data_IF_148641828502
#
_entry.id   IF_148641828502
#
_cell.length_a   1.000
_cell.length_b   1.000
_cell.length_c   1.000
_cell.angle_alpha   90.00
_cell.angle_beta   90.00
_cell.angle_gamma   90.00
#
_symmetry.space_group_name_H-M   'P 1'
#
loop_
_entity.id
_entity.type
_entity.pdbx_description
1 polymer ?
#
# COMPACT_ATOMS: atom_id res chain seq x y z
N UNK A 1 -27.85 84.57 52.72
CA UNK A 1 -28.60 83.75 51.34
C UNK A 1 -27.30 82.33 52.13
N UNK A 2 -27.80 81.34 51.68
CA UNK A 2 -27.51 79.97 51.18
C UNK A 2 -25.72 79.79 51.99
N UNK A 3 -25.45 78.63 52.05
CA UNK A 3 -25.00 77.11 51.95
C UNK A 3 -24.43 76.75 50.92
N UNK A 4 -23.12 75.64 51.08
CA UNK A 4 -23.28 74.72 51.01
C UNK A 4 -21.99 73.68 51.45
N UNK A 5 -22.09 72.86 51.92
CA UNK A 5 -21.68 71.52 52.56
C UNK A 5 -21.24 70.73 51.25
N UNK A 6 -20.03 70.50 51.18
CA UNK A 6 -19.34 69.17 50.68
C UNK A 6 -19.34 68.01 51.21
N UNK A 7 -20.51 67.03 50.93
CA UNK A 7 -20.07 65.59 51.18
C UNK A 7 -19.52 64.51 50.00
N UNK A 8 -18.28 64.05 50.66
CA UNK A 8 -18.10 63.19 50.22
C UNK A 8 -18.38 61.75 49.72
N UNK A 9 -19.11 61.22 48.38
CA UNK A 9 -19.46 60.14 48.04
C UNK A 9 -18.40 59.11 47.91
N UNK A 10 -18.42 57.98 48.72
CA UNK A 10 -18.05 56.64 48.01
C UNK A 10 -18.17 56.00 47.50
N UNK A 11 -18.02 55.41 46.44
CA UNK A 11 -18.83 54.11 45.36
C UNK A 11 -18.04 53.41 45.22
N UNK A 12 -18.70 52.49 45.99
CA UNK A 12 -18.39 51.07 45.92
C UNK A 12 -18.51 50.10 44.89
N UNK A 13 -17.75 50.21 43.88
CA UNK A 13 -18.08 49.07 42.20
C UNK A 13 -17.65 47.67 42.89
N UNK A 14 -19.03 47.14 42.57
CA UNK A 14 -19.06 45.51 42.88
C UNK A 14 -19.11 44.94 41.71
N UNK A 15 -17.99 44.27 41.27
CA UNK A 15 -17.51 43.56 39.57
C UNK A 15 -18.41 42.07 39.82
N UNK A 16 -19.18 41.73 39.68
CA UNK A 16 -19.91 40.25 39.06
C UNK A 16 -18.61 39.68 37.99
N UNK A 17 -18.29 38.72 38.65
CA UNK A 17 -17.46 37.91 37.63
C UNK A 17 -18.65 36.67 37.03
N UNK A 18 -19.27 36.46 35.69
CA UNK A 18 -19.75 35.38 34.77
C UNK A 18 -18.76 34.73 34.72
N UNK A 19 -18.29 33.28 34.92
CA UNK A 19 -17.83 32.44 34.88
C UNK A 19 -18.72 31.62 33.76
N UNK A 20 -18.54 32.05 32.52
CA UNK A 20 -18.37 30.78 31.67
C UNK A 20 -18.53 29.82 31.24
N UNK A 21 -19.22 28.83 30.97
CA UNK A 21 -18.65 27.42 31.09
C UNK A 21 -17.82 27.35 30.28
N UNK A 22 -16.17 27.06 30.65
CA UNK A 22 -15.59 26.59 29.63
C UNK A 22 -16.33 24.55 28.91
N UNK A 23 -16.49 24.86 28.10
CA UNK A 23 -17.22 23.83 27.51
C UNK A 23 -15.40 23.52 26.61
N UNK A 24 -15.46 22.33 27.97
CA UNK A 24 -14.05 20.86 27.12
C UNK A 24 -14.30 20.62 25.98
N UNK A 25 -13.30 21.56 25.31
CA UNK A 25 -13.15 20.58 23.93
C UNK A 25 -12.21 19.44 24.32
N UNK A 26 -13.46 18.12 24.31
CA UNK A 26 -13.28 17.15 23.82
C UNK A 26 -12.09 17.26 22.64
N UNK A 27 -11.02 16.94 22.93
CA UNK A 27 -10.22 16.55 21.41
C UNK A 27 -10.38 15.72 21.09
N UNK A 28 -11.40 15.85 20.22
CA UNK A 28 -11.85 14.60 19.56
C UNK A 28 -10.58 13.81 19.23
N UNK A 29 -10.42 12.60 19.33
CA UNK A 29 -9.64 11.36 19.04
C UNK A 29 -9.18 11.60 17.31
N UNK A 30 -8.11 11.80 16.54
CA UNK A 30 -8.11 11.20 15.50
C UNK A 30 -8.40 9.88 15.01
N UNK A 31 -8.72 9.20 15.69
CA UNK A 31 -8.63 7.83 15.22
C UNK A 31 -10.94 7.09 16.12
N UNK A 32 -11.49 7.74 15.29
CA UNK A 32 -12.54 7.12 15.63
C UNK A 32 -13.83 5.91 14.96
N UNK A 33 -13.97 5.06 16.06
CA UNK A 33 -14.56 3.77 15.77
C UNK A 33 -16.30 4.86 15.20
N UNK A 34 -16.46 4.43 13.71
CA UNK A 34 -17.41 5.57 13.23
C UNK A 34 -18.77 4.61 13.69
N UNK A 35 -18.83 3.00 13.99
CA UNK A 35 -20.25 2.71 14.16
C UNK A 35 -20.71 3.58 15.89
N UNK A 36 -19.41 3.80 16.20
CA UNK A 36 -20.13 3.87 17.94
C UNK A 36 -19.90 5.59 18.32
N UNK A 37 -19.23 6.31 17.74
CA UNK A 37 -18.46 7.71 17.62
C UNK A 37 -17.71 7.63 18.66
N UNK A 38 -17.04 6.82 19.13
CA UNK A 38 -15.87 6.50 19.78
C UNK A 38 -14.29 6.80 19.27
N UNK A 39 -14.18 7.66 20.01
CA UNK A 39 -12.79 8.72 19.50
C UNK A 39 -11.56 8.02 20.83
N UNK A 40 -10.48 7.93 20.16
CA UNK A 40 -9.12 7.74 20.35
C UNK A 40 -8.06 8.66 19.86
N UNK A 41 -7.13 8.91 21.23
CA UNK A 41 -5.87 9.47 20.36
C UNK A 41 -4.69 8.74 20.02
N UNK A 42 -4.76 7.70 19.65
CA UNK A 42 -3.82 6.52 19.43
C UNK A 42 -4.72 5.28 18.33
N UNK A 43 -4.13 5.09 17.46
CA UNK A 43 -4.30 4.17 15.97
C UNK A 43 -4.44 2.72 16.92
N UNK A 44 -3.52 2.14 17.99
CA UNK A 44 -3.77 1.06 18.69
C UNK A 44 -5.06 0.93 19.56
N UNK A 45 -5.55 2.36 20.25
CA UNK A 45 -6.43 1.65 21.34
C UNK A 45 -7.65 1.56 20.38
N UNK A 46 -7.48 2.47 19.41
CA UNK A 46 -9.47 2.03 18.56
C UNK A 46 -9.15 1.18 17.91
N UNK A 47 -7.89 0.27 17.75
CA UNK A 47 -7.94 -1.53 17.66
C UNK A 47 -8.30 -1.99 18.45
N UNK A 48 -7.57 -2.13 19.62
CA UNK A 48 -8.04 -2.85 20.82
C UNK A 48 -9.55 -2.41 21.24
N UNK A 49 -10.14 -1.61 20.72
CA UNK A 49 -11.44 -1.12 21.52
C UNK A 49 -12.50 -1.69 20.57
N UNK A 50 -11.97 -2.01 19.66
CA UNK A 50 -12.80 -3.02 18.16
C UNK A 50 -12.17 -4.40 18.65
N UNK A 51 -11.53 -4.75 18.55
CA UNK A 51 -11.19 -6.35 19.52
C UNK A 51 -11.85 -7.24 18.67
N UNK A 52 -12.65 -8.25 18.62
CA UNK A 52 -12.86 -9.11 18.06
C UNK A 52 -13.84 -8.87 17.11
N UNK A 53 -14.35 -7.54 16.86
CA UNK A 53 -15.71 -7.45 16.37
C UNK A 53 -15.22 -7.17 15.11
N UNK A 54 -16.33 -6.78 14.29
CA UNK A 54 -16.34 -6.02 12.45
C UNK A 54 -16.49 -4.14 12.99
N UNK A 55 -15.36 -3.18 13.02
CA UNK A 55 -16.04 -1.87 12.92
C UNK A 55 -15.08 -0.98 11.90
N UNK A 56 -15.14 0.00 11.68
CA UNK A 56 -14.44 1.34 10.62
C UNK A 56 -13.93 2.07 11.82
N UNK A 57 -12.68 2.24 11.34
CA UNK A 57 -11.52 3.03 12.31
C UNK A 57 -11.95 4.15 11.31
N UNK A 58 -12.39 5.49 11.73
CA UNK A 58 -12.25 6.61 10.55
C UNK A 58 -11.26 7.58 11.41
N UNK A 59 -10.48 7.64 10.47
CA UNK A 59 -9.15 7.91 10.15
C UNK A 59 -8.76 9.89 9.95
N UNK A 60 -8.85 10.68 10.89
CA UNK A 60 -9.15 12.38 10.59
C UNK A 60 -7.70 12.73 9.82
N UNK A 61 -7.67 13.60 9.31
CA UNK A 61 -6.85 14.15 8.06
C UNK A 61 -5.64 14.79 9.11
N UNK A 62 -4.19 14.30 9.05
CA UNK A 62 -3.14 14.38 10.03
C UNK A 62 -2.04 13.61 9.56
N UNK A 63 -0.84 13.86 9.77
CA UNK A 63 0.23 12.62 9.08
C UNK A 63 0.63 12.07 10.95
N UNK A 64 0.44 10.98 11.22
CA UNK A 64 0.71 10.30 12.33
C UNK A 64 1.86 9.19 12.31
N UNK A 65 2.96 9.39 13.37
CA UNK A 65 4.13 8.55 13.68
C UNK A 65 3.53 7.72 14.58
N UNK A 66 2.52 6.98 14.35
CA UNK A 66 2.26 5.35 14.47
C UNK A 66 1.96 4.46 14.57
N UNK A 67 1.71 3.26 14.77
CA UNK A 67 1.73 2.50 14.01
C UNK A 67 0.61 1.36 14.71
N UNK A 68 -0.11 -0.07 14.32
CA UNK A 68 -1.25 -0.74 15.09
C UNK A 68 -0.53 -2.31 14.45
N UNK A 69 -1.20 -3.11 15.66
CA UNK A 69 -1.00 -4.69 15.61
C UNK A 69 -2.51 -5.01 15.81
N UNK A 70 -3.16 -5.57 14.34
CA UNK A 70 -5.18 -6.06 14.39
C UNK A 70 -4.43 -7.52 14.86
N UNK A 71 -4.93 -7.42 16.14
CA UNK A 71 -4.89 -9.33 16.34
C UNK A 71 -6.09 -9.89 16.04
N UNK A 72 -7.21 -9.35 15.81
CA UNK A 72 -8.88 -10.15 16.05
C UNK A 72 -9.40 -9.00 15.18
N UNK A 73 -10.90 -9.82 14.64
CA UNK A 73 -11.87 -8.89 14.17
C UNK A 73 -11.59 -8.74 12.65
N UNK A 74 -12.37 -8.14 12.40
CA UNK A 74 -12.83 -7.47 10.80
C UNK A 74 -12.52 -6.08 10.72
N UNK A 75 -11.61 -5.49 10.65
CA UNK A 75 -11.10 -3.73 10.39
C UNK A 75 -11.03 -3.09 8.97
N UNK A 76 -12.07 -1.84 8.79
CA UNK A 76 -11.86 -1.19 8.29
C UNK A 76 -11.19 0.09 8.85
N UNK A 77 -9.88 -0.04 7.71
CA UNK A 77 -9.16 1.37 8.13
C UNK A 77 -9.51 2.91 6.82
N UNK A 78 -9.99 3.49 7.49
CA UNK A 78 -10.66 4.83 6.55
C UNK A 78 -10.07 6.17 7.03
N UNK A 79 -9.41 6.91 6.00
CA UNK A 79 -9.26 8.27 5.81
C UNK A 79 -10.53 8.77 5.83
N UNK A 80 -10.91 9.66 6.31
CA UNK A 80 -11.34 10.76 6.06
C UNK A 80 -12.09 11.29 5.14
N UNK A 81 -10.50 11.75 4.70
CA UNK A 81 -10.68 12.34 3.58
C UNK A 81 -9.54 11.80 2.74
N UNK A 82 -9.43 11.24 1.66
CA UNK A 82 -8.82 10.56 0.74
C UNK A 82 -7.28 11.10 0.53
N UNK A 83 -5.95 10.38 1.11
CA UNK A 83 -4.88 10.93 1.00
C UNK A 83 -4.53 12.14 1.93
N UNK A 84 -5.65 12.47 3.05
CA UNK A 84 -5.04 13.09 4.00
C UNK A 84 -4.75 12.94 5.35
N UNK A 85 -4.99 11.48 5.78
CA UNK A 85 -4.36 10.59 6.73
C UNK A 85 -3.06 9.78 6.66
N UNK A 86 -2.18 10.08 6.74
CA UNK A 86 -0.52 9.79 6.39
C UNK A 86 0.31 8.76 7.56
N UNK A 87 0.18 7.81 7.25
CA UNK A 87 1.57 7.16 8.43
C UNK A 87 2.87 7.05 7.82
N UNK A 88 3.76 8.09 9.09
CA UNK A 88 5.15 8.30 8.93
C UNK A 88 6.14 7.76 9.30
N UNK A 89 7.12 6.70 9.07
CA UNK A 89 8.34 6.61 9.56
C UNK A 89 8.07 5.40 10.44
N UNK A 90 6.89 5.40 11.17
CA UNK A 90 7.23 4.49 12.68
C UNK A 90 5.90 3.00 12.06
N UNK A 91 7.10 2.11 12.61
CA UNK A 91 6.77 0.54 12.63
C UNK A 91 6.50 0.16 13.89
N UNK A 92 5.45 -0.83 13.76
CA UNK A 92 5.33 -1.94 14.47
C UNK A 92 6.16 -3.04 14.48
N UNK A 93 6.46 -3.69 15.83
CA UNK A 93 6.81 -5.11 15.48
C UNK A 93 8.27 -5.42 14.66
N UNK A 94 8.75 -4.20 14.50
CA UNK A 94 9.81 -4.36 13.35
C UNK A 94 9.46 -4.33 12.16
N UNK A 95 8.07 -4.38 11.69
CA UNK A 95 7.69 -4.81 10.53
C UNK A 95 7.31 -3.58 9.26
N UNK A 96 6.22 -2.85 10.09
CA UNK A 96 5.03 -2.35 9.63
C UNK A 96 4.37 -1.47 10.13
N UNK A 97 3.94 -0.09 9.39
CA UNK A 97 2.87 0.46 9.69
C UNK A 97 1.00 -0.01 10.28
N UNK A 98 1.39 -0.98 9.66
CA UNK A 98 -0.01 -1.80 10.27
C UNK A 98 0.68 -3.43 10.30
N UNK A 99 0.70 -3.89 11.38
CA UNK A 99 0.89 -5.27 10.88
C UNK A 99 -0.56 -6.10 11.06
N UNK A 100 -1.31 -6.87 10.52
CA UNK A 100 -2.80 -7.53 10.19
C UNK A 100 -2.48 -8.54 10.41
N UNK A 101 -3.05 -9.62 11.58
CA UNK A 101 -3.36 -10.49 11.53
C UNK A 101 -4.94 -10.91 12.33
N UNK A 102 -5.85 -9.97 12.56
CA UNK A 102 -6.89 -10.45 12.46
C UNK A 102 -7.54 -11.34 11.97
N UNK A 103 -9.13 -11.16 11.44
CA UNK A 103 -10.01 -11.64 10.37
C UNK A 103 -10.29 -11.44 9.50
N UNK A 104 -9.82 -10.24 9.09
CA UNK A 104 -10.27 -9.83 7.74
C UNK A 104 -9.70 -7.56 7.64
N UNK A 105 -9.03 -7.59 7.29
CA UNK A 105 -8.60 -6.05 6.55
C UNK A 105 -9.44 -4.98 5.45
N UNK A 106 -9.62 -4.23 5.48
CA UNK A 106 -9.93 -2.99 4.65
C UNK A 106 -8.98 -2.06 4.73
N UNK A 107 -8.24 -1.24 4.09
CA UNK A 107 -7.59 -0.18 3.94
C UNK A 107 -7.99 0.78 3.02
N UNK A 108 -8.49 1.92 2.79
CA UNK A 108 -9.14 3.04 1.97
C UNK A 108 -8.43 4.51 2.53
N UNK A 109 -8.29 5.04 1.13
CA UNK A 109 -7.84 6.38 1.17
C UNK A 109 -6.53 6.58 2.08
N UNK A 110 -5.54 5.74 2.84
CA UNK A 110 -4.87 6.35 3.45
C UNK A 110 -3.37 6.29 2.54
N UNK A 111 -2.02 7.32 3.32
CA UNK A 111 -0.80 7.40 2.87
C UNK A 111 -0.12 6.93 3.84
N UNK A 112 0.95 5.81 3.33
CA UNK A 112 1.80 5.44 4.41
C UNK A 112 3.02 5.64 3.47
N UNK A 113 4.53 6.26 4.17
CA UNK A 113 5.13 6.74 3.69
C UNK A 113 6.82 6.78 4.68
N UNK A 114 7.57 6.66 3.73
CA UNK A 114 8.83 6.70 4.78
C UNK A 114 9.20 5.49 5.61
N UNK A 115 8.63 4.23 5.35
CA UNK A 115 8.49 3.00 6.20
C UNK A 115 10.31 2.03 5.99
N UNK A 116 10.90 2.07 7.05
CA UNK A 116 12.41 1.38 6.99
C UNK A 116 12.52 0.55 8.21
N UNK A 117 13.08 -0.55 7.77
CA UNK A 117 13.04 -1.33 9.21
C UNK A 117 15.33 -1.84 8.99
N UNK A 118 15.81 -2.38 10.08
CA UNK A 118 17.25 -2.85 10.05
C UNK A 118 17.06 -3.88 9.18
N UNK A 119 16.38 -4.44 8.64
CA UNK A 119 16.50 -6.04 7.87
C UNK A 119 16.54 -5.39 6.44
N UNK A 120 15.50 -4.62 6.02
CA UNK A 120 15.29 -4.22 4.46
C UNK A 120 14.02 -4.07 3.94
N UNK A 121 13.26 -5.10 5.47
CA UNK A 121 11.51 -4.88 5.03
C UNK A 121 10.70 -4.35 5.32
N UNK A 122 10.64 -3.45 5.39
CA UNK A 122 10.04 -2.18 6.26
C UNK A 122 9.17 -1.98 5.23
N UNK A 123 7.47 -2.01 5.81
CA UNK A 123 6.39 -2.10 4.93
C UNK A 123 5.05 -0.82 4.99
N UNK A 124 4.35 -0.40 4.28
CA UNK A 124 3.40 0.27 4.96
C UNK A 124 2.39 -0.99 5.71
N UNK A 125 2.21 -2.18 4.63
CA UNK A 125 1.63 -2.98 5.75
C UNK A 125 2.21 -4.76 5.61
N UNK A 126 1.69 -5.25 6.90
CA UNK A 126 2.59 -6.66 6.83
C UNK A 126 0.99 -6.96 6.87
N UNK A 127 0.72 -8.33 6.11
CA UNK A 127 -0.45 -8.95 6.49
C UNK A 127 0.07 -10.56 6.41
N UNK A 128 -0.39 -10.98 7.77
CA UNK A 128 0.08 -12.00 8.18
C UNK A 128 -0.88 -13.57 7.48
N UNK A 129 -2.00 -13.19 7.97
CA UNK A 129 -3.03 -13.69 7.38
C UNK A 129 -4.22 -13.25 7.76
N UNK A 130 -5.30 -14.19 6.50
CA UNK A 130 -6.52 -13.35 6.01
C UNK A 130 -7.16 -12.40 5.18
N UNK A 131 -8.08 -12.16 4.96
CA UNK A 131 -8.35 -11.17 3.42
C UNK A 131 -8.13 -10.23 3.60
N UNK A 132 -7.53 -9.33 2.78
CA UNK A 132 -6.93 -7.31 2.77
C UNK A 132 -7.40 -7.20 1.11
N UNK A 133 -8.71 -6.19 1.52
CA UNK A 133 -8.67 -5.04 0.64
C UNK A 133 -8.16 -3.26 0.52
N UNK A 134 -7.48 -3.28 -0.60
CA UNK A 134 -6.94 -1.66 -0.29
C UNK A 134 -7.66 -1.24 -1.05
N UNK A 135 -7.72 0.63 -1.25
CA UNK A 135 -8.62 1.08 -1.82
C UNK A 135 -7.98 2.51 -2.07
N UNK A 136 -7.64 3.38 -3.43
CA UNK A 136 -7.77 4.69 -2.99
C UNK A 136 -6.26 5.08 -2.28
N UNK A 137 -5.21 3.95 -1.42
CA UNK A 137 -4.36 3.82 -0.57
C UNK A 137 -3.07 4.37 -1.35
N UNK A 138 -1.92 5.27 -1.28
CA UNK A 138 -0.95 5.55 -1.49
C UNK A 138 0.08 5.02 -0.57
N UNK A 139 1.07 4.17 -1.03
CA UNK A 139 2.40 3.88 -0.78
C UNK A 139 3.63 4.16 -1.21
N UNK A 140 4.63 5.36 -0.48
CA UNK A 140 5.27 6.66 -0.86
C UNK A 140 6.42 6.52 -0.18
N UNK A 141 8.40 6.17 -0.75
CA UNK A 141 9.18 6.57 -0.24
C UNK A 141 10.08 5.29 0.76
N UNK A 142 9.52 3.77 0.67
CA UNK A 142 9.52 3.09 1.75
C UNK A 142 10.24 1.40 1.26
N UNK A 143 10.50 0.71 1.81
CA UNK A 143 11.43 -0.37 1.54
C UNK A 143 10.51 -1.29 0.74
N UNK A 144 9.35 -1.55 1.65
CA UNK A 144 8.49 -1.98 0.70
C UNK A 144 6.81 -1.32 0.81
N UNK A 145 5.89 -1.80 0.02
CA UNK A 145 4.35 -0.98 -0.04
C UNK A 145 3.45 -2.08 1.03
N UNK A 146 3.53 -3.49 0.65
CA UNK A 146 2.81 -4.89 1.24
C UNK A 146 3.70 -5.34 0.91
N UNK A 147 3.54 -6.37 2.43
CA UNK A 147 4.79 -7.74 2.27
C UNK A 147 3.73 -8.44 3.30
N UNK A 148 4.07 -9.74 2.36
CA UNK A 148 2.55 -10.82 3.52
C UNK A 148 3.20 -12.33 3.52
N UNK A 149 2.52 -12.58 4.65
CA UNK A 149 3.12 -14.12 5.15
C UNK A 149 2.38 -15.02 3.87
N UNK A 150 2.34 -16.52 4.64
CA UNK A 150 1.37 -17.41 3.78
C UNK A 150 0.30 -17.84 4.45
N UNK A 151 -0.81 -17.60 3.31
CA UNK A 151 -2.36 -17.77 3.59
C UNK A 151 -2.67 -18.80 2.57
N UNK A 152 -2.92 -19.70 2.15
CA UNK A 152 -3.48 -20.01 1.00
C UNK A 152 -5.02 -20.03 0.74
N UNK A 153 -5.47 -20.00 1.97
CA UNK A 153 -6.98 -19.43 1.91
C UNK A 153 -7.36 -17.90 1.32
N UNK A 154 -6.50 -17.23 1.56
CA UNK A 154 -6.44 -16.03 2.21
C UNK A 154 -6.43 -15.08 0.11
N UNK A 155 -7.28 -13.68 0.03
CA UNK A 155 -7.38 -13.57 -0.77
C UNK A 155 -6.83 -11.95 -0.56
N UNK A 156 -6.16 -11.29 -1.31
CA UNK A 156 -5.63 -9.85 -1.86
C UNK A 156 -6.37 -9.32 -2.64
N UNK A 157 -7.33 -8.01 -2.35
CA UNK A 157 -7.67 -7.70 -3.42
C UNK A 157 -7.40 -5.81 -3.58
N UNK A 158 -6.74 -5.03 -4.38
CA UNK A 158 -5.95 -4.13 -4.82
C UNK A 158 -6.21 -3.45 -5.72
N UNK A 159 -7.36 -2.25 -5.18
CA UNK A 159 -7.75 -1.21 -6.63
C UNK A 159 -7.24 0.49 -6.35
N UNK A 160 -6.68 0.86 -7.30
CA UNK A 160 -7.06 2.33 -7.90
C UNK A 160 -5.81 2.70 -6.62
N UNK A 161 -4.51 2.51 -6.57
CA UNK A 161 -3.70 2.72 -5.71
C UNK A 161 -2.52 3.02 -6.21
N UNK A 162 -1.48 3.67 -5.42
CA UNK A 162 -0.22 4.30 -5.95
C UNK A 162 0.75 3.30 -5.42
N UNK A 163 1.65 3.06 -5.62
CA UNK A 163 3.29 2.17 -5.50
C UNK A 163 4.40 3.83 -6.01
N UNK A 164 4.69 4.65 -5.32
CA UNK A 164 6.23 5.31 -6.02
C UNK A 164 7.22 5.59 -5.13
N UNK A 165 8.50 5.65 -5.80
CA UNK A 165 9.64 5.33 -4.63
C UNK A 165 9.51 4.04 -3.87
N UNK A 166 9.43 3.26 -4.01
CA UNK A 166 9.16 1.87 -3.31
C UNK A 166 10.35 0.92 -3.77
N UNK A 167 11.28 0.13 -2.88
CA UNK A 167 11.85 -0.69 -2.96
C UNK A 167 13.54 -0.73 -2.82
N UNK A 168 14.09 -1.82 -2.42
CA UNK A 168 15.85 -1.56 -2.60
C UNK A 168 16.41 -2.97 -2.50
N UNK A 169 17.90 -3.04 -3.22
CA UNK A 169 18.34 -4.42 -3.20
C UNK A 169 19.61 -4.54 -2.10
N UNK A 170 19.74 -3.37 -1.30
CA UNK A 170 20.95 -2.97 -0.55
C UNK A 170 21.45 -3.93 0.67
N UNK A 171 20.49 -4.92 1.28
CA UNK A 171 20.23 -5.60 2.10
C UNK A 171 20.40 -7.12 2.06
N UNK A 172 21.29 -7.78 2.87
CA UNK A 172 21.26 -9.54 2.73
C UNK A 172 20.21 -10.46 2.93
N UNK A 173 18.72 -9.73 3.20
CA UNK A 173 17.69 -10.50 2.73
C UNK A 173 17.34 -10.59 2.01
N UNK A 174 17.88 -9.64 0.82
CA UNK A 174 17.18 -9.66 -0.52
C UNK A 174 16.68 -8.37 -0.85
N UNK A 175 15.79 -8.15 -1.98
CA UNK A 175 15.40 -7.27 -2.27
C UNK A 175 13.97 -6.92 -1.40
N UNK A 176 13.64 -5.40 -1.60
CA UNK A 176 12.34 -5.48 -1.10
C UNK A 176 11.73 -4.37 -2.62
N UNK A 177 10.16 -4.86 -2.64
CA UNK A 177 9.35 -4.36 -3.26
C UNK A 177 7.95 -3.80 -3.05
N UNK A 178 7.31 -2.99 -4.30
CA UNK A 178 6.26 -2.31 -4.32
C UNK A 178 5.53 -3.47 -3.53
N UNK A 179 4.76 -4.34 -4.22
CA UNK A 179 4.05 -5.38 -3.79
C UNK A 179 4.94 -7.04 -3.47
N UNK A 180 4.73 -7.53 -2.48
CA UNK A 180 5.44 -8.75 -2.04
C UNK A 180 4.22 -9.72 -1.59
N UNK A 181 3.23 -10.39 -2.34
CA UNK A 181 2.90 -11.99 -1.93
C UNK A 181 3.45 -13.01 -1.94
N UNK A 182 3.30 -13.43 -0.72
CA UNK A 182 3.76 -15.22 -0.09
C UNK A 182 2.93 -15.82 -0.89
N UNK A 183 2.68 -16.93 -0.09
CA UNK A 183 1.68 -18.42 -0.99
C UNK A 183 0.23 -18.05 -0.37
N UNK A 184 -0.95 -16.62 -0.87
CA UNK A 184 -1.76 -16.52 -0.59
C UNK A 184 -2.42 -17.47 -1.68
N UNK A 185 -3.87 -17.42 -1.76
CA UNK A 185 -4.57 -18.09 -2.68
C UNK A 185 -4.72 -17.01 -3.74
N UNK A 186 -4.90 -16.54 -3.88
CA UNK A 186 -5.37 -15.37 -4.88
C UNK A 186 -4.99 -13.68 -4.49
N UNK A 187 -4.57 -12.89 -5.64
CA UNK A 187 -3.86 -11.79 -5.98
C UNK A 187 -4.82 -10.85 -6.62
N UNK A 188 -5.80 -10.02 -6.79
CA UNK A 188 -6.30 -9.36 -7.92
C UNK A 188 -5.68 -7.72 -7.62
N UNK A 189 -4.80 -7.10 -8.32
CA UNK A 189 -4.46 -5.54 -8.58
C UNK A 189 -4.89 -4.91 -9.94
N UNK A 190 -5.88 -4.40 -9.92
CA UNK A 190 -6.53 -3.52 -10.61
C UNK A 190 -6.57 -2.06 -11.04
N UNK A 191 -6.73 -0.72 -11.74
CA UNK A 191 -6.13 0.03 -11.70
C UNK A 191 -5.73 0.96 -11.28
N UNK A 192 -4.15 0.35 -11.01
CA UNK A 192 -3.18 1.11 -9.71
C UNK A 192 -2.04 1.49 -10.77
N UNK A 193 -0.70 2.78 -9.97
CA UNK A 193 0.09 3.03 -10.31
C UNK A 193 1.66 2.95 -9.58
N UNK A 194 1.69 2.39 -10.49
CA UNK A 194 3.54 1.87 -10.01
C UNK A 194 4.50 2.68 -10.84
N UNK A 195 5.57 3.30 -9.76
CA UNK A 195 6.46 4.23 -10.84
C UNK A 195 7.63 3.98 -9.85
N UNK A 196 8.79 4.95 -10.52
CA UNK A 196 9.49 5.54 -9.87
C UNK A 196 10.66 4.34 -8.73
N UNK A 197 10.25 3.02 -8.72
CA UNK A 197 10.39 2.20 -7.88
C UNK A 197 12.10 2.61 -7.60
N UNK A 198 12.67 2.07 -6.44
CA UNK A 198 14.20 2.35 -6.30
C UNK A 198 14.84 0.67 -5.79
N UNK A 199 14.37 -0.14 -6.24
CA UNK A 199 15.06 -1.78 -6.55
C UNK A 199 13.85 -2.51 -6.62
N UNK A 200 14.14 -3.83 -6.99
CA UNK A 200 13.06 -4.93 -6.53
C UNK A 200 12.29 -4.93 -7.90
N UNK A 201 11.32 -5.78 -7.33
CA UNK A 201 10.08 -5.86 -8.09
C UNK A 201 8.81 -4.57 -8.30
N UNK A 202 7.90 -4.43 -9.23
CA UNK A 202 6.72 -3.50 -8.68
C UNK A 202 5.91 -4.76 -8.10
N UNK A 203 5.41 -5.63 -8.98
CA UNK A 203 4.58 -6.85 -7.90
C UNK A 203 5.28 -8.45 -8.34
N UNK A 204 5.52 -8.77 -6.66
CA UNK A 204 6.51 -9.99 -6.88
C UNK A 204 5.14 -10.92 -6.15
N UNK A 205 4.16 -11.98 -6.64
CA UNK A 205 3.35 -13.13 -6.06
C UNK A 205 4.10 -14.20 -6.51
N UNK A 206 3.09 -15.07 -4.89
CA UNK A 206 3.73 -16.29 -5.06
C UNK A 206 2.42 -17.45 -5.46
N UNK A 207 1.06 -16.40 -5.54
CA UNK A 207 0.05 -17.10 -4.99
C UNK A 207 -0.39 -17.56 -6.75
N UNK A 208 -1.19 -19.10 -6.86
CA UNK A 208 -1.48 -19.72 -7.93
C UNK A 208 -2.67 -19.14 -8.73
N UNK A 209 -3.40 -17.88 -8.36
CA UNK A 209 -3.98 -17.13 -9.10
C UNK A 209 -4.22 -15.72 -8.64
N UNK A 210 -3.63 -15.00 -10.45
CA UNK A 210 -2.95 -13.87 -10.11
C UNK A 210 -3.44 -13.00 -11.28
N UNK A 211 -4.56 -11.83 -10.93
CA UNK A 211 -5.53 -10.84 -11.90
C UNK A 211 -4.80 -9.33 -11.71
N UNK A 212 -4.05 -9.12 -12.99
CA UNK A 212 -3.29 -7.64 -12.50
C UNK A 212 -3.45 -7.39 -14.10
N UNK A 213 -4.59 -6.25 -13.51
CA UNK A 213 -5.52 -5.51 -14.80
C UNK A 213 -5.15 -4.19 -15.06
N UNK A 214 -5.64 -3.06 -16.21
CA UNK A 214 -5.56 -1.91 -16.02
C UNK A 214 -4.58 -1.03 -15.05
N UNK A 215 -3.25 -1.71 -14.64
CA UNK A 215 -2.51 -1.47 -14.45
C UNK A 215 -1.81 -0.23 -14.98
N UNK A 216 -0.92 0.97 -14.50
CA UNK A 216 0.20 1.64 -14.92
C UNK A 216 1.73 1.38 -14.58
N UNK A 217 2.64 0.72 -15.52
CA UNK A 217 3.90 0.48 -14.85
C UNK A 217 4.96 1.71 -15.27
N UNK A 218 5.17 2.60 -14.80
CA UNK A 218 5.87 4.04 -15.24
C UNK A 218 7.51 3.27 -14.62
N UNK A 219 8.31 2.84 -15.60
CA UNK A 219 9.95 2.91 -14.80
C UNK A 219 10.73 4.10 -15.40
N UNK A 220 10.08 4.80 -16.02
CA UNK A 220 11.07 5.87 -16.76
C UNK A 220 12.09 6.51 -16.13
N UNK A 221 11.89 6.94 -14.51
CA UNK A 221 12.71 7.51 -13.81
C UNK A 221 12.60 6.34 -12.34
N UNK A 222 12.63 5.16 -12.76
CA UNK A 222 13.23 4.23 -11.42
C UNK A 222 14.99 3.61 -11.73
N UNK A 223 14.99 3.55 -10.78
CA UNK A 223 16.33 3.20 -9.90
C UNK A 223 16.88 1.69 -9.76
N UNK A 224 17.45 0.73 -9.98
CA UNK A 224 17.78 -0.84 -9.91
C UNK A 224 16.59 -1.75 -9.55
N UNK A 225 15.47 -1.34 -10.51
CA UNK A 225 14.53 -1.94 -10.30
C UNK A 225 14.80 -3.32 -11.25
N UNK A 226 13.70 -4.40 -10.91
CA UNK A 226 13.90 -5.66 -11.72
C UNK A 226 12.97 -5.83 -12.67
N UNK A 227 12.24 -7.21 -12.70
CA UNK A 227 11.00 -7.60 -13.54
C UNK A 227 9.82 -6.48 -12.74
N UNK A 228 9.19 -5.99 -13.75
CA UNK A 228 7.96 -5.36 -13.35
C UNK A 228 7.02 -6.31 -12.61
N UNK A 229 6.78 -7.54 -13.48
CA UNK A 229 5.83 -8.48 -12.62
C UNK A 229 6.70 -9.77 -12.72
N UNK A 230 6.77 -10.45 -10.99
CA UNK A 230 7.74 -11.79 -11.05
C UNK A 230 6.37 -12.77 -10.25
N UNK A 231 6.31 -13.35 -10.91
CA UNK A 231 5.69 -14.76 -10.62
C UNK A 231 6.34 -16.12 -10.38
N UNK A 232 7.29 -15.91 -9.39
CA UNK A 232 8.27 -16.73 -9.31
C UNK A 232 7.91 -18.50 -9.09
N UNK A 233 6.39 -18.55 -8.59
CA UNK A 233 6.71 -19.89 -8.33
C UNK A 233 5.18 -20.19 -9.87
N UNK A 234 5.33 -19.60 -10.72
CA UNK A 234 4.17 -19.80 -11.64
C UNK A 234 2.67 -19.35 -11.01
N UNK A 235 2.18 -19.53 -12.42
CA UNK A 235 0.41 -18.79 -11.91
C UNK A 235 -0.33 -18.67 -13.08
N UNK A 236 -1.73 -18.99 -12.93
CA UNK A 236 -2.91 -19.47 -13.99
C UNK A 236 -3.32 -17.60 -13.23
N UNK A 237 -3.99 -17.12 -14.39
CA UNK A 237 -5.57 -16.15 -14.48
C UNK A 237 -5.60 -14.45 -15.68
N UNK A 238 -5.09 -13.49 -14.93
CA UNK A 238 -5.37 -12.60 -16.35
C UNK A 238 -4.20 -11.46 -16.30
N UNK A 239 -3.14 -10.93 -16.98
CA UNK A 239 -2.27 -9.95 -17.47
C UNK A 239 -2.91 -9.01 -18.47
N UNK A 240 -3.92 -8.18 -18.07
CA UNK A 240 -4.70 -7.67 -19.43
C UNK A 240 -4.74 -6.14 -19.10
N UNK A 241 -4.54 -5.37 -20.27
CA UNK A 241 -4.90 -4.00 -20.42
C UNK A 241 -4.50 -3.41 -19.41
N UNK A 242 -2.33 -3.25 -19.40
CA UNK A 242 -1.96 -2.96 -18.87
C UNK A 242 -0.86 -1.79 -19.43
N UNK A 243 -0.24 -0.83 -18.69
CA UNK A 243 0.94 0.26 -19.43
C UNK A 243 1.87 -0.37 -19.13
N UNK A 244 3.09 -0.52 -19.71
CA UNK A 244 4.37 -0.58 -19.04
C UNK A 244 5.37 0.57 -19.92
N UNK A 245 6.36 0.80 -19.16
CA UNK A 245 7.60 1.90 -19.28
C UNK A 245 8.35 1.12 -19.07
N UNK A 246 9.40 0.33 -19.45
CA UNK A 246 10.77 -0.23 -19.27
C UNK A 246 11.67 1.29 -19.02
N UNK A 247 12.35 1.41 -17.88
CA UNK A 247 13.36 2.26 -17.75
C UNK A 247 14.89 1.58 -17.99
N UNK A 248 15.78 2.86 -17.46
CA UNK A 248 17.02 2.64 -18.26
C UNK A 248 18.00 1.99 -16.99
N UNK A 249 17.67 2.41 -16.27
CA UNK A 249 18.19 1.75 -14.67
C UNK A 249 17.55 0.11 -14.31
N UNK A 250 17.99 -0.94 -14.54
CA UNK A 250 17.42 -1.97 -14.01
C UNK A 250 18.56 -3.39 -13.81
N UNK A 251 18.50 -3.63 -12.92
CA UNK A 251 19.22 -4.99 -12.30
C UNK A 251 18.90 -6.10 -13.08
N UNK A 252 17.53 -5.81 -13.81
CA UNK A 252 17.45 -7.19 -14.36
C UNK A 252 16.23 -6.68 -15.51
N UNK A 253 17.09 -6.24 -16.89
CA UNK A 253 16.06 -5.40 -17.83
C UNK A 253 15.94 -6.63 -18.65
N UNK A 254 16.14 -8.40 -18.78
CA UNK A 254 15.96 -9.18 -19.91
C UNK A 254 14.70 -9.13 -20.27
N UNK A 255 13.55 -8.85 -19.28
CA UNK A 255 11.93 -9.22 -19.16
C UNK A 255 11.42 -8.35 -18.68
N UNK A 256 9.96 -8.35 -18.82
CA UNK A 256 8.56 -7.15 -18.03
C UNK A 256 8.55 -8.03 -16.90
N UNK A 257 7.71 -9.29 -17.74
CA UNK A 257 7.48 -10.59 -16.79
C UNK A 257 8.06 -11.28 -16.74
N UNK A 258 8.27 -12.09 -15.68
CA UNK A 258 8.66 -13.66 -15.14
C UNK A 258 7.74 -14.72 -14.70
N UNK A 259 7.69 -15.38 -15.45
CA UNK A 259 6.98 -16.59 -14.66
C UNK A 259 7.66 -18.33 -14.82
N UNK A 260 7.21 -18.63 -13.40
CA UNK A 260 7.88 -19.55 -12.88
C UNK A 260 9.63 -19.56 -12.74
N UNK A 261 10.39 -18.39 -12.34
CA UNK A 261 11.62 -18.27 -12.29
C UNK A 261 12.15 -19.20 -11.32
N UNK A 262 11.39 -19.41 -10.08
CA UNK A 262 11.98 -20.39 -9.09
C UNK A 262 11.47 -21.82 -8.84
N UNK A 263 10.90 -22.36 -10.09
CA UNK A 263 10.65 -23.59 -10.51
C UNK A 263 8.92 -24.41 -10.05
N UNK A 264 8.52 -22.99 -10.95
CA UNK A 264 6.98 -23.24 -11.43
C UNK A 264 6.09 -24.79 -10.09
N UNK A 265 5.64 -24.28 -9.17
CA UNK A 265 5.38 -24.88 -8.19
C UNK A 265 3.12 -24.97 -8.40
N UNK A 266 3.56 -23.81 -8.70
CA UNK A 266 1.68 -23.42 -9.51
C UNK A 266 1.63 -23.55 -11.13
N UNK A 267 0.56 -24.51 -11.06
CA UNK A 267 0.45 -24.43 -12.57
C UNK A 267 0.16 -23.30 -13.79
N UNK A 268 0.48 -23.23 -14.79
CA UNK A 268 0.66 -21.91 -15.28
C UNK A 268 -0.27 -22.10 -16.92
N UNK A 269 -0.01 -23.31 -17.12
CA UNK A 269 -1.46 -23.36 -18.60
C UNK A 269 -2.68 -22.54 -18.12
N UNK A 270 -2.76 -22.01 -19.37
CA UNK A 270 -4.02 -21.04 -19.67
C UNK A 270 -3.99 -19.76 -18.69
N UNK A 271 -2.66 -19.17 -18.11
CA UNK A 271 -2.53 -18.31 -18.23
C UNK A 271 -2.76 -17.22 -19.27
N UNK A 272 -3.43 -16.02 -19.23
CA UNK A 272 -3.97 -15.00 -20.40
C UNK A 272 -3.25 -14.09 -20.08
N UNK A 273 -2.33 -13.53 -21.16
CA UNK A 273 -1.67 -12.18 -21.32
C UNK A 273 -1.67 -11.57 -22.51
N UNK A 274 -3.14 -10.27 -22.17
CA UNK A 274 -3.34 -9.67 -23.42
C UNK A 274 -3.69 -8.20 -23.07
N UNK A 275 -3.57 -7.55 -24.76
CA UNK A 275 -4.10 -6.29 -24.69
C UNK A 275 -3.71 -5.13 -23.94
N UNK A 276 -2.21 -5.51 -23.72
CA UNK A 276 -0.91 -4.86 -23.14
C UNK A 276 -0.19 -3.90 -23.67
N UNK A 277 0.32 -2.80 -23.30
CA UNK A 277 0.76 -1.94 -24.24
C UNK A 277 2.27 -1.87 -23.51
N UNK A 278 3.56 -1.90 -23.99
CA UNK A 278 5.01 -1.93 -23.52
C UNK A 278 5.40 -1.47 -24.48
N UNK A 279 6.77 -0.19 -23.34
CA UNK A 279 7.57 0.18 -24.19
C UNK A 279 8.79 0.74 -23.76
N UNK A 280 9.96 1.06 -24.30
CA UNK A 280 10.69 1.61 -23.56
C UNK A 280 10.66 3.00 -23.53
N UNK A 281 11.45 3.52 -22.10
CA UNK A 281 11.46 5.35 -22.78
C UNK A 281 12.53 5.83 -23.88
N UNK A 282 12.03 7.16 -24.20
CA UNK A 282 12.97 7.52 -25.27
C UNK A 282 14.41 7.46 -25.45
N UNK A 283 14.73 7.11 -26.53
CA UNK A 283 16.49 6.57 -26.85
C UNK A 283 16.46 5.26 -26.26
N UNK A 284 15.95 4.70 -25.58
CA UNK A 284 16.64 3.47 -24.99
C UNK A 284 16.55 2.40 -26.29
N UNK A 285 17.37 1.56 -27.05
CA UNK A 285 17.58 0.78 -27.60
C UNK A 285 18.40 -0.85 -27.07
N UNK A 286 17.37 -2.11 -26.88
CA UNK A 286 17.56 -2.48 -25.55
C UNK A 286 16.78 -3.92 -26.15
N UNK A 287 17.10 -5.32 -26.15
CA UNK A 287 16.32 -6.29 -26.22
C UNK A 287 15.62 -6.81 -24.55
N UNK A 288 14.62 -7.57 -24.32
CA UNK A 288 13.66 -7.74 -23.80
C UNK A 288 12.68 -8.47 -24.23
N UNK A 289 12.51 -9.60 -23.15
CA UNK A 289 11.05 -10.23 -23.16
C UNK A 289 9.80 -9.43 -22.67
N UNK A 290 9.18 -9.58 -23.44
CA UNK A 290 7.63 -8.82 -22.73
C UNK A 290 7.20 -10.02 -21.00
N UNK A 291 7.34 -11.57 -22.00
CA UNK A 291 7.32 -12.53 -20.78
C UNK A 291 8.34 -13.50 -21.14
N UNK A 292 8.91 -13.62 -19.65
CA UNK A 292 9.61 -14.58 -20.08
C UNK A 292 9.17 -15.89 -19.34
N UNK A 293 9.10 -17.01 -19.59
CA UNK A 293 8.72 -18.42 -18.68
C UNK A 293 10.14 -19.36 -19.06
N UNK A 294 9.92 -19.79 -17.58
CA UNK A 294 9.82 -21.20 -17.04
C UNK A 294 9.47 -21.95 -17.00
N UNK A 295 8.20 -22.10 -17.09
CA UNK A 295 6.90 -22.87 -16.82
C UNK A 295 6.68 -24.22 -17.91
N UNK A 296 7.26 -23.72 -18.65
CA UNK A 296 6.95 -24.67 -20.54
C UNK A 296 5.59 -25.18 -20.67
N UNK A 297 4.96 -23.93 -20.34
CA UNK A 297 3.24 -24.90 -19.99
C UNK A 297 2.78 -23.67 -21.19
N UNK A 298 1.45 -23.91 -21.86
CA UNK A 298 0.58 -23.08 -22.97
C UNK A 298 0.01 -21.77 -22.06
N UNK A 299 0.30 -20.77 -22.74
CA UNK A 299 0.13 -19.58 -22.24
C UNK A 299 -1.14 -18.82 -23.30
N UNK A 300 -2.15 -17.76 -22.86
CA UNK A 300 -2.08 -17.26 -24.27
C UNK A 300 -1.70 -15.79 -23.83
N UNK A 301 -1.16 -15.65 -25.31
CA UNK A 301 -0.81 -14.35 -25.41
C UNK A 301 -1.41 -13.79 -27.05
N UNK A 302 -2.09 -12.40 -26.22
CA UNK A 302 -3.20 -11.92 -27.17
C UNK A 302 -3.04 -10.55 -27.58
N UNK A 303 -2.92 -9.34 -28.45
CA UNK A 303 -3.50 -8.64 -28.52
C UNK A 303 -2.12 -7.00 -28.14
N UNK A 304 -0.78 -7.94 -27.74
CA UNK A 304 -0.42 -7.08 -27.01
C UNK A 304 0.36 -6.19 -27.81
N UNK A 305 0.55 -4.94 -27.55
CA UNK A 305 1.43 -3.97 -28.29
C UNK A 305 2.77 -3.79 -27.73
N UNK A 306 3.30 -4.05 -28.39
CA UNK A 306 4.89 -4.13 -27.94
C UNK A 306 6.26 -3.12 -29.32
N UNK A 307 6.68 -2.04 -28.02
CA UNK A 307 7.77 -1.27 -29.19
C UNK A 307 8.80 -2.43 -29.65
N UNK A 308 9.55 -2.02 -31.00
CA UNK A 308 10.50 -2.64 -31.28
C UNK A 308 11.91 -2.89 -30.03
N UNK A 309 12.47 -3.91 -29.99
CA UNK A 309 12.98 -4.66 -28.74
C UNK A 309 12.62 -5.51 -27.80
N UNK A 310 11.11 -5.47 -28.03
CA UNK A 310 10.74 -6.10 -27.17
C UNK A 310 9.77 -7.39 -27.50
N UNK A 311 10.38 -8.84 -26.99
CA UNK A 311 10.09 -9.83 -27.68
C UNK A 311 8.90 -10.44 -27.28
N UNK A 312 7.79 -11.10 -27.80
CA UNK A 312 6.63 -11.24 -26.94
C UNK A 312 6.99 -12.14 -26.06
N UNK A 313 7.23 -13.19 -26.32
CA UNK A 313 7.67 -14.66 -25.39
C UNK A 313 8.92 -15.06 -25.53
N UNK A 314 9.79 -15.43 -24.37
CA UNK A 314 11.07 -16.02 -24.31
C UNK A 314 10.63 -17.22 -23.58
N UNK A 315 11.15 -18.56 -24.21
CA UNK A 315 11.19 -19.91 -23.41
C UNK A 315 12.24 -20.33 -22.86
N UNK A 316 12.78 -20.40 -21.28
CA UNK A 316 13.89 -20.21 -20.44
C UNK A 316 14.47 -21.48 -20.75
#
# INVERSE_FOLDING_TARGET
MEKSILLASFSALATLALAAPNSAQNSAGDFTIAETGQSFSTLQAAVDAVGANTATIAIAPGTYRQCAVQKAGVITFAAQEYGTAVFSGTTCEGKAALVLRGDGAEIRGLTFTGISVPDGNGAGIRLEKNNLNIAFTRFLDSQQGILTANDPDGRIFITRSTFSRLGTCENSAGCAHSIYVGKYGSLTVRESRFERGTGGHYVKSRAPNNVIENNSFDDAQGRSTNYMIDLPDGSQGTIASNWFIQGRDKENYSALIALGANGSQNPSDGLIVRDNDARFVPGLQRKTAFLADWSGTRLVMEGNRLASGIEQYDAR
#
